data_IF_173621732022
#
_entry.id   IF_173621732022
#
_cell.length_a   1.000
_cell.length_b   1.000
_cell.length_c   1.000
_cell.angle_alpha   90.00
_cell.angle_beta   90.00
_cell.angle_gamma   90.00
#
_symmetry.space_group_name_H-M   'P 1'
#
loop_
_entity.id
_entity.type
_entity.pdbx_description
1 polymer ?
#
# COMPACT_ATOMS: atom_id res chain seq x y z
N UNK A 1 18.76 -29.76 12.23
CA UNK A 1 17.61 -28.99 12.62
C UNK A 1 16.27 -29.67 12.04
N UNK A 2 15.31 -30.16 11.75
CA UNK A 2 14.35 -30.72 11.26
C UNK A 2 13.22 -29.35 11.30
N UNK A 3 13.01 -29.48 10.23
CA UNK A 3 12.29 -27.48 9.75
C UNK A 3 10.59 -27.41 10.24
N UNK A 4 10.21 -26.81 11.01
CA UNK A 4 8.96 -26.95 10.94
C UNK A 4 8.08 -26.24 10.10
N UNK A 5 6.48 -26.60 10.07
CA UNK A 5 5.32 -26.33 8.73
C UNK A 5 5.34 -24.17 9.24
N UNK A 6 5.27 -23.83 10.29
CA UNK A 6 5.16 -22.41 10.83
C UNK A 6 6.46 -21.59 10.36
N UNK A 7 7.76 -22.03 9.98
CA UNK A 7 8.99 -21.49 9.53
C UNK A 7 8.71 -21.31 7.98
N UNK A 8 8.24 -22.26 7.49
CA UNK A 8 7.97 -22.26 5.90
C UNK A 8 6.78 -21.60 5.48
N UNK A 9 6.02 -21.22 5.98
CA UNK A 9 5.09 -20.42 5.72
C UNK A 9 5.56 -19.25 6.17
N UNK A 10 5.72 -19.56 7.19
CA UNK A 10 6.13 -17.45 7.49
C UNK A 10 7.53 -17.01 6.62
N UNK A 11 8.26 -17.98 6.04
CA UNK A 11 9.17 -17.47 4.83
C UNK A 11 8.67 -17.48 3.26
N UNK A 12 7.46 -18.23 3.16
CA UNK A 12 6.64 -18.01 1.84
C UNK A 12 6.08 -16.87 1.51
N UNK A 13 5.20 -16.52 3.34
CA UNK A 13 4.49 -14.69 2.79
C UNK A 13 5.67 -13.81 3.01
N UNK A 14 6.63 -14.11 3.79
CA UNK A 14 7.74 -12.76 3.45
C UNK A 14 8.24 -12.72 2.08
N UNK A 15 8.01 -13.84 1.50
CA UNK A 15 9.30 -13.99 0.12
C UNK A 15 7.97 -12.89 -1.17
N UNK A 16 6.32 -13.66 -0.95
CA UNK A 16 5.25 -12.84 -1.48
C UNK A 16 5.50 -11.02 -1.04
N UNK A 17 5.64 -10.87 0.31
CA UNK A 17 5.61 -9.25 0.72
C UNK A 17 7.06 -8.42 0.06
N UNK A 18 8.35 -9.52 -0.26
CA UNK A 18 9.10 -8.73 -0.80
C UNK A 18 8.83 -8.46 -2.21
N UNK A 19 8.60 -9.30 -3.01
CA UNK A 19 8.03 -9.55 -4.18
C UNK A 19 7.50 -8.91 -4.72
N UNK A 20 5.85 -8.25 -3.95
CA UNK A 20 4.76 -7.20 -4.31
C UNK A 20 5.58 -5.15 -3.97
N UNK A 21 6.52 -5.51 -2.87
CA UNK A 21 7.06 -4.20 -2.71
C UNK A 21 7.97 -3.92 -3.01
N UNK A 22 9.23 -4.71 -3.62
CA UNK A 22 10.34 -4.16 -4.23
C UNK A 22 10.78 -4.40 -5.70
N UNK A 23 10.80 -3.61 -6.37
CA UNK A 23 11.33 -3.82 -7.90
C UNK A 23 11.68 -5.07 -7.84
N UNK A 24 11.87 -5.69 -9.34
CA UNK A 24 12.75 -6.97 -9.72
C UNK A 24 14.13 -6.50 -10.01
N UNK A 25 14.52 -5.48 -10.66
CA UNK A 25 15.70 -5.00 -10.94
C UNK A 25 16.61 -4.69 -9.65
N UNK A 26 17.56 -4.91 -9.05
CA UNK A 26 18.10 -3.99 -8.06
C UNK A 26 17.75 -4.58 -6.93
N UNK A 27 16.37 -5.53 -6.46
CA UNK A 27 15.74 -5.52 -5.22
C UNK A 27 16.73 -5.57 -4.31
N UNK A 28 17.69 -6.68 -4.11
CA UNK A 28 18.29 -6.76 -3.14
C UNK A 28 19.59 -6.03 -2.39
N UNK A 29 19.68 -4.54 -3.76
CA UNK A 29 20.17 -3.75 -3.26
C UNK A 29 19.86 -2.85 -2.48
N UNK A 30 18.47 -2.54 -2.91
CA UNK A 30 17.45 -1.77 -2.79
C UNK A 30 17.13 -2.24 -0.66
N UNK A 31 17.26 -3.44 -0.69
CA UNK A 31 16.91 -4.53 0.16
C UNK A 31 17.89 -4.13 1.07
N UNK A 32 19.08 -4.61 1.40
CA UNK A 32 20.60 -4.36 1.81
C UNK A 32 20.79 -2.40 1.87
N UNK A 33 19.99 -1.53 1.17
CA UNK A 33 20.20 -0.30 1.84
C UNK A 33 19.29 0.21 3.14
N UNK A 34 18.25 -0.33 2.66
CA UNK A 34 17.03 -0.24 3.88
C UNK A 34 17.08 -0.89 5.08
N UNK A 35 17.34 -2.33 5.07
CA UNK A 35 17.34 -3.18 5.98
C UNK A 35 18.86 -3.15 6.89
N UNK A 36 20.04 -2.80 6.47
CA UNK A 36 21.06 -3.09 6.34
C UNK A 36 21.73 -5.01 6.47
N UNK A 37 20.76 -5.64 6.18
CA UNK A 37 21.13 -7.01 5.58
C UNK A 37 21.43 -7.05 4.20
N UNK A 38 22.44 -8.24 4.35
CA UNK A 38 23.35 -8.16 3.14
C UNK A 38 22.69 -8.69 1.73
N UNK A 39 22.76 -7.82 0.97
CA UNK A 39 22.06 -8.59 -0.50
C UNK A 39 22.17 -9.71 -0.74
N UNK A 40 23.29 -10.51 -0.81
CA UNK A 40 23.18 -11.66 -1.18
C UNK A 40 22.37 -12.85 0.01
N UNK A 41 22.31 -12.40 1.09
CA UNK A 41 21.30 -13.01 2.25
C UNK A 41 20.19 -12.96 2.15
N UNK A 42 19.81 -11.40 1.53
CA UNK A 42 18.29 -11.54 0.91
C UNK A 42 18.13 -12.05 -0.60
N UNK A 43 19.09 -12.56 -1.42
CA UNK A 43 19.11 -13.11 -2.25
C UNK A 43 19.06 -14.84 -2.65
N UNK A 44 19.61 -15.68 -1.07
CA UNK A 44 19.77 -16.75 -0.33
C UNK A 44 18.08 -16.66 0.13
N UNK A 45 17.65 -16.23 0.72
CA UNK A 45 16.40 -16.26 1.50
C UNK A 45 15.60 -16.51 0.33
N UNK A 46 15.29 -15.41 -0.57
CA UNK A 46 14.44 -15.07 -1.88
C UNK A 46 14.54 -16.59 -2.67
N UNK A 47 15.79 -16.98 -3.04
CA UNK A 47 15.94 -17.88 -3.83
C UNK A 47 15.30 -19.24 -3.10
N UNK A 48 15.27 -19.05 -1.88
CA UNK A 48 14.95 -20.78 -1.17
C UNK A 48 16.18 -21.65 -0.79
N UNK A 49 17.41 -21.24 -1.08
CA UNK A 49 18.34 -21.46 -0.41
C UNK A 49 18.85 -20.95 1.36
N UNK A 50 18.01 -20.50 2.03
CA UNK A 50 17.49 -20.09 3.43
C UNK A 50 16.34 -19.74 3.50
N UNK A 51 15.74 -20.20 5.11
CA UNK A 51 14.94 -19.76 5.74
C UNK A 51 14.66 -17.95 5.95
N UNK A 52 13.84 -17.32 6.10
CA UNK A 52 13.65 -16.60 6.95
C UNK A 52 14.70 -16.07 8.37
N UNK A 53 15.34 -15.37 8.40
CA UNK A 53 16.06 -15.21 9.33
C UNK A 53 15.62 -14.12 10.31
N UNK A 54 15.38 -14.61 11.91
CA UNK A 54 14.91 -13.31 12.63
C UNK A 54 14.93 -11.83 12.43
N UNK A 55 15.87 -11.12 11.91
CA UNK A 55 16.35 -10.23 11.70
C UNK A 55 15.86 -9.40 10.33
N UNK A 56 15.77 -10.47 9.74
CA UNK A 56 14.84 -10.39 8.38
C UNK A 56 12.96 -10.25 8.79
N UNK A 57 12.85 -10.94 9.67
CA UNK A 57 11.18 -10.66 9.97
C UNK A 57 10.91 -9.58 11.20
N UNK A 58 12.36 -9.11 11.93
CA UNK A 58 11.99 -8.45 13.03
C UNK A 58 12.08 -6.48 11.45
N UNK A 59 12.99 -6.79 10.72
CA UNK A 59 13.41 -5.93 9.96
C UNK A 59 11.93 -5.36 9.70
N UNK A 60 10.81 -6.64 8.58
CA UNK A 60 9.76 -5.99 8.08
C UNK A 60 8.64 -6.09 9.15
N UNK A 61 8.62 -6.14 10.11
CA UNK A 61 7.91 -6.04 11.04
C UNK A 61 7.74 -4.45 11.64
N UNK A 62 8.99 -4.26 11.58
CA UNK A 62 9.50 -2.74 12.16
C UNK A 62 8.90 -1.96 10.83
N UNK A 63 9.48 -1.89 9.68
CA UNK A 63 9.41 -1.06 8.88
C UNK A 63 7.82 -1.26 7.73
N UNK A 64 7.13 -2.21 7.86
CA UNK A 64 5.65 -2.79 7.60
C UNK A 64 4.29 -2.79 7.95
N UNK A 65 4.30 -2.31 9.67
CA UNK A 65 3.41 -2.85 10.58
C UNK A 65 2.01 -3.13 10.53
N UNK A 66 1.57 -2.50 9.56
CA UNK A 66 0.33 -3.20 8.98
C UNK A 66 0.33 -4.38 8.62
N UNK A 67 1.52 -5.43 7.59
CA UNK A 67 1.56 -6.25 7.61
C UNK A 67 2.40 -7.17 8.42
N UNK A 68 2.94 -7.18 9.62
CA UNK A 68 2.54 -7.67 10.56
C UNK A 68 1.89 -9.20 11.03
N UNK A 69 0.91 -8.56 11.05
CA UNK A 69 -0.38 -9.60 11.72
C UNK A 69 -0.48 -11.24 10.52
N UNK A 70 -0.46 -10.24 9.21
CA UNK A 70 -0.57 -11.61 8.04
C UNK A 70 1.19 -12.03 7.91
N UNK A 71 2.43 -11.50 7.81
CA UNK A 71 3.48 -11.89 8.13
C UNK A 71 3.56 -13.07 9.27
N UNK A 72 3.64 -12.79 10.41
CA UNK A 72 3.54 -13.76 11.85
C UNK A 72 2.18 -14.78 11.54
N UNK A 73 0.93 -14.19 11.66
CA UNK A 73 -0.09 -15.28 12.02
C UNK A 73 -0.45 -15.76 10.29
N UNK A 74 -0.46 -15.28 9.58
CA UNK A 74 -1.06 -15.65 8.01
C UNK A 74 -2.55 -15.12 8.38
N UNK A 75 -2.79 -14.45 9.35
CA UNK A 75 -4.19 -13.58 9.67
C UNK A 75 -4.54 -12.33 8.60
N UNK A 76 -5.35 -13.27 7.82
CA UNK A 76 -5.55 -11.93 6.89
C UNK A 76 -6.54 -11.28 7.07
N UNK A 77 -6.48 -9.58 6.82
CA UNK A 77 -7.28 -8.44 7.68
C UNK A 77 -8.77 -9.02 7.61
N UNK A 78 -9.66 -8.51 8.14
CA UNK A 78 -10.95 -8.51 8.32
C UNK A 78 -11.72 -8.76 6.81
N UNK A 79 -12.62 -9.39 6.37
CA UNK A 79 -12.78 -10.24 5.35
C UNK A 79 -12.74 -8.98 4.01
N UNK A 80 -11.86 -8.79 3.10
CA UNK A 80 -11.94 -7.82 1.71
C UNK A 80 -12.86 -8.04 1.35
N UNK A 81 -13.55 -9.21 0.96
CA UNK A 81 -14.95 -9.06 -0.08
C UNK A 81 -15.85 -7.61 0.80
N UNK A 82 -15.97 -7.47 1.30
CA UNK A 82 -16.99 -6.60 2.21
C UNK A 82 -16.00 -4.97 1.98
N UNK A 83 -14.97 -5.34 1.95
CA UNK A 83 -14.61 -3.80 1.20
C UNK A 83 -14.35 -3.06 0.22
N UNK A 84 -14.60 -1.90 -0.36
CA UNK A 84 -15.46 -1.40 -1.61
C UNK A 84 -13.72 -0.93 -2.57
N UNK A 85 -12.50 -1.19 -1.47
CA UNK A 85 -11.19 -0.79 -2.16
C UNK A 85 -10.24 -2.06 -2.23
N UNK A 86 -9.41 -1.81 -3.32
CA UNK A 86 -8.51 -3.10 -3.68
C UNK A 86 -7.08 -3.22 -2.17
N UNK A 87 -7.15 -1.67 -2.25
CA UNK A 87 -5.90 -2.13 -0.85
C UNK A 87 -6.38 -2.48 0.35
N UNK A 88 -5.38 -3.54 1.04
CA UNK A 88 -6.25 -4.02 2.32
C UNK A 88 -6.22 -2.09 3.01
N UNK A 89 -7.07 -2.72 4.23
CA UNK A 89 -7.67 -1.40 4.99
C UNK A 89 -6.29 -1.21 6.31
N UNK A 90 -6.03 0.06 6.09
CA UNK A 90 -5.19 1.05 7.37
C UNK A 90 -5.70 0.53 8.17
N UNK A 91 -4.45 0.11 9.13
CA UNK A 91 -4.91 -0.03 10.96
C UNK A 91 -4.26 1.45 11.11
N UNK A 92 -4.99 2.31 12.14
CA UNK A 92 -4.67 3.38 12.66
C UNK A 92 -3.77 2.82 13.89
N UNK A 93 -2.31 3.05 14.34
CA UNK A 93 -1.69 3.18 15.03
C UNK A 93 -0.44 4.15 15.77
N UNK A 94 0.21 3.99 16.35
CA UNK A 94 0.71 5.41 17.07
C UNK A 94 2.06 5.31 16.30
N UNK A 95 2.41 6.74 15.87
CA UNK A 95 3.16 7.08 14.43
C UNK A 95 3.32 6.88 13.39
N UNK A 96 1.61 6.94 13.39
CA UNK A 96 1.05 7.31 11.59
C UNK A 96 1.49 8.65 10.72
N UNK A 97 2.49 8.27 9.66
CA UNK A 97 2.60 9.45 9.03
C UNK A 97 2.05 9.86 8.08
N UNK A 98 1.85 11.31 7.59
CA UNK A 98 1.77 11.43 5.91
C UNK A 98 1.93 10.29 4.97
N UNK A 99 3.11 10.26 5.03
CA UNK A 99 3.37 8.76 4.58
C UNK A 99 2.87 7.31 4.26
N UNK A 100 2.27 7.67 5.31
CA UNK A 100 2.02 5.95 5.39
C UNK A 100 0.30 6.24 4.79
N UNK A 101 -0.20 7.43 5.00
CA UNK A 101 -1.66 7.77 4.52
C UNK A 101 -1.67 7.61 3.27
N UNK A 102 -0.46 8.49 2.72
CA UNK A 102 -0.51 8.80 0.95
C UNK A 102 -0.06 7.06 0.39
N UNK A 103 0.93 6.65 0.77
CA UNK A 103 0.94 4.94 0.35
C UNK A 103 0.13 3.80 0.12
N UNK A 104 -0.94 4.06 1.27
CA UNK A 104 -1.97 3.46 1.27
C UNK A 104 -2.78 3.90 0.17
N UNK A 105 -3.08 5.33 -0.24
CA UNK A 105 -3.63 5.81 -1.53
C UNK A 105 -3.24 5.43 -2.38
N UNK A 106 -1.72 5.35 -2.93
CA UNK A 106 -1.03 4.91 -4.38
C UNK A 106 -1.43 3.40 -4.23
N UNK A 107 -1.46 2.72 -2.65
CA UNK A 107 -2.15 1.25 -3.32
C UNK A 107 -2.96 0.90 -3.74
N UNK A 108 -4.30 2.03 -2.94
CA UNK A 108 -5.39 1.95 -3.72
C UNK A 108 -5.59 2.24 -4.90
N UNK A 109 -5.35 2.81 -5.29
CA UNK A 109 -4.81 3.92 -6.87
C UNK A 109 -4.47 2.96 -7.94
N UNK A 110 -2.93 2.62 -7.73
CA UNK A 110 -2.32 2.12 -8.61
C UNK A 110 -2.20 0.37 -8.55
N UNK A 111 -2.98 -0.74 -9.56
CA UNK A 111 -2.58 -2.07 -9.38
C UNK A 111 -1.47 -2.72 -9.24
N UNK A 112 -0.68 -1.84 -10.38
CA UNK A 112 0.68 -2.37 -10.55
C UNK A 112 1.34 -2.27 -9.27
N UNK A 113 2.51 -3.86 -9.40
CA UNK A 113 3.29 -3.60 -8.40
C UNK A 113 5.03 -3.03 -9.02
N UNK A 114 5.32 -2.68 -7.67
CA UNK A 114 7.09 -2.53 -8.20
C UNK A 114 7.21 -1.53 -9.25
N UNK A 115 8.40 -1.65 -10.47
CA UNK A 115 8.71 -0.77 -11.23
C UNK A 115 7.31 -0.31 -11.94
N UNK A 116 6.50 -1.05 -12.12
CA UNK A 116 5.46 -0.69 -13.17
C UNK A 116 4.59 0.23 -12.61
N UNK A 117 4.39 0.62 -10.91
CA UNK A 117 3.82 1.47 -9.92
C UNK A 117 4.81 2.74 -10.47
N UNK A 118 5.74 2.46 -9.94
CA UNK A 118 6.38 3.61 -10.24
C UNK A 118 6.88 4.66 -11.36
N UNK A 119 7.24 3.76 -12.52
CA UNK A 119 6.95 4.24 -14.09
C UNK A 119 5.70 4.65 -13.91
N UNK A 120 4.54 4.14 -13.62
CA UNK A 120 2.87 4.41 -13.82
C UNK A 120 2.70 6.15 -12.95
N UNK A 121 3.38 6.29 -11.74
CA UNK A 121 3.15 7.29 -11.20
C UNK A 121 3.94 8.37 -11.65
N UNK A 122 4.86 7.97 -12.02
CA UNK A 122 6.25 9.42 -13.04
C UNK A 122 5.34 9.71 -14.06
N UNK A 123 4.81 8.74 -14.95
CA UNK A 123 3.56 9.43 -16.07
C UNK A 123 2.82 10.08 -15.33
N UNK A 124 2.42 9.91 -14.42
CA UNK A 124 0.63 11.12 -14.18
C UNK A 124 1.41 12.34 -13.25
N UNK A 125 2.71 12.36 -13.21
CA UNK A 125 3.37 13.31 -12.73
C UNK A 125 3.98 14.03 -14.06
N UNK A 126 3.74 13.86 -14.89
CA UNK A 126 4.21 14.60 -16.78
C UNK A 126 5.50 14.08 -16.61
N UNK A 127 6.03 13.57 -15.89
CA UNK A 127 8.10 13.00 -15.86
C UNK A 127 8.41 14.43 -14.52
N UNK A 128 8.06 14.79 -14.11
CA UNK A 128 8.30 15.91 -13.07
C UNK A 128 8.23 15.24 -11.60
N UNK A 129 8.30 14.31 -11.26
CA UNK A 129 8.92 13.27 -10.36
C UNK A 129 9.08 12.22 -11.06
N UNK A 130 10.22 11.83 -10.55
CA UNK A 130 11.29 10.59 -10.99
C UNK A 130 10.37 9.16 -10.39
N UNK A 131 10.28 7.86 -11.56
CA UNK A 131 9.77 7.14 -10.63
C UNK A 131 11.21 6.50 -9.51
N UNK A 132 12.27 7.22 -9.53
CA UNK A 132 13.53 6.91 -8.40
C UNK A 132 12.67 7.53 -7.05
N UNK A 133 11.88 8.60 -7.13
CA UNK A 133 11.46 9.50 -6.18
C UNK A 133 10.61 8.54 -5.45
N UNK A 134 9.55 8.37 -6.24
CA UNK A 134 8.18 7.89 -5.78
C UNK A 134 8.72 6.49 -5.42
N UNK A 135 9.98 5.54 -5.60
CA UNK A 135 10.46 4.10 -5.37
C UNK A 135 10.95 4.62 -3.70
N UNK A 136 11.29 5.69 -3.35
CA UNK A 136 11.86 6.60 -2.65
C UNK A 136 10.53 6.42 -0.98
N UNK A 137 9.39 7.59 -1.72
CA UNK A 137 8.13 8.13 -1.17
C UNK A 137 7.66 5.94 -0.69
N UNK A 138 7.22 5.55 -1.83
CA UNK A 138 6.70 3.71 -1.11
C UNK A 138 7.14 3.04 -0.38
N UNK A 139 8.62 2.86 -0.52
CA UNK A 139 9.65 2.08 0.23
C UNK A 139 9.61 2.66 1.70
N UNK A 140 8.82 3.86 1.81
CA UNK A 140 9.13 4.66 2.86
C UNK A 140 10.28 4.83 3.61
N UNK A 141 11.35 5.49 2.39
CA UNK A 141 13.02 6.10 2.75
C UNK A 141 13.16 6.86 2.62
N UNK A 142 12.17 7.77 2.53
CA UNK A 142 11.92 9.24 2.34
C UNK A 142 10.40 9.99 2.51
N UNK A 143 10.10 11.06 3.54
CA UNK A 143 8.60 11.53 3.30
C UNK A 143 8.39 12.19 1.87
N UNK A 144 7.24 12.10 1.60
CA UNK A 144 6.39 12.73 0.47
C UNK A 144 6.63 14.13 0.30
N UNK A 145 7.25 14.60 -0.77
CA UNK A 145 7.15 16.13 -0.83
C UNK A 145 5.64 16.60 -1.22
N UNK A 146 5.69 18.05 -1.06
CA UNK A 146 4.06 18.60 -1.21
C UNK A 146 3.80 18.39 -2.42
N UNK A 147 4.17 18.19 -3.96
CA UNK A 147 4.12 18.17 -4.85
C UNK A 147 3.56 16.44 -5.27
N UNK A 148 4.27 15.64 -3.97
CA UNK A 148 3.72 14.35 -4.51
C UNK A 148 2.12 14.17 -4.05
N UNK A 149 2.13 14.51 -3.08
CA UNK A 149 0.94 14.79 -2.11
C UNK A 149 -0.12 15.48 -2.84
N UNK A 150 0.06 17.03 -3.95
CA UNK A 150 -1.10 17.19 -4.03
C UNK A 150 -1.24 16.41 -5.89
N UNK A 151 -0.58 15.71 -6.03
CA UNK A 151 -0.20 15.45 -7.29
C UNK A 151 -1.55 13.63 -6.76
N UNK A 152 -1.25 13.10 -5.60
CA UNK A 152 -1.88 11.67 -5.52
C UNK A 152 -3.72 12.33 -5.11
N UNK A 153 -3.83 13.53 -4.33
CA UNK A 153 -5.23 13.98 -3.83
C UNK A 153 -5.78 14.53 -5.35
N UNK A 154 -5.16 14.91 -6.16
CA UNK A 154 -5.76 15.36 -7.14
C UNK A 154 -6.41 14.10 -8.08
N UNK A 155 -5.72 13.32 -8.37
CA UNK A 155 -6.08 11.94 -8.61
C UNK A 155 -7.03 10.98 -7.94
N UNK A 156 -7.21 11.34 -6.70
CA UNK A 156 -7.86 10.99 -5.48
C UNK A 156 -8.40 11.68 -4.32
N UNK A 157 -9.16 12.55 -4.98
CA UNK A 157 -9.50 13.76 -3.83
C UNK A 157 -10.25 13.18 -2.86
N UNK A 158 -11.09 11.86 -3.15
CA UNK A 158 -11.53 11.08 -1.71
C UNK A 158 -10.93 11.00 -0.14
N UNK A 159 -9.60 11.28 -0.61
CA UNK A 159 -9.03 10.26 0.06
C UNK A 159 -8.19 11.62 0.69
N UNK A 160 -8.36 12.94 0.33
CA UNK A 160 -7.37 14.30 0.64
C UNK A 160 -6.67 14.41 2.14
N UNK A 161 -8.17 14.64 2.48
CA UNK A 161 -8.77 14.72 3.88
C UNK A 161 -7.81 13.80 5.11
N UNK A 162 -8.53 12.69 4.37
CA UNK A 162 -7.77 11.44 5.71
C UNK A 162 -6.09 11.46 5.42
N UNK A 163 -5.50 11.84 4.36
CA UNK A 163 -3.87 12.11 4.27
C UNK A 163 -3.50 12.87 4.63
N UNK A 164 -3.78 14.06 5.05
CA UNK A 164 -3.58 15.43 5.84
C UNK A 164 -3.48 15.45 6.82
N UNK A 165 -4.95 14.93 7.48
CA UNK A 165 -5.49 15.36 8.93
C UNK A 165 -5.30 13.64 9.66
N UNK A 166 -5.04 12.70 9.03
CA UNK A 166 -5.09 10.82 9.31
C UNK A 166 -7.11 10.71 10.22
N UNK A 167 -7.80 11.82 9.74
CA UNK A 167 -9.05 11.77 10.09
C UNK A 167 -9.76 12.00 9.40
N UNK A 168 -11.76 12.51 9.46
CA UNK A 168 -12.77 13.03 8.35
C UNK A 168 -12.92 13.83 9.31
N UNK A 169 -13.08 14.85 8.63
CA UNK A 169 -13.88 15.94 9.36
C UNK A 169 -15.23 17.04 8.66
N UNK A 170 -15.12 16.42 7.02
CA UNK A 170 -16.05 16.65 6.32
C UNK A 170 -16.91 15.52 5.54
N UNK A 171 -17.88 15.59 5.01
CA UNK A 171 -18.37 14.35 4.40
C UNK A 171 -19.04 15.00 2.63
N UNK A 172 -18.74 13.95 1.66
CA UNK A 172 -18.59 12.46 1.56
C UNK A 172 -16.95 12.76 1.64
N UNK A 173 -15.79 12.99 2.17
CA UNK A 173 -14.42 12.46 2.12
C UNK A 173 -14.49 10.92 3.19
N UNK A 174 -13.64 10.09 2.71
CA UNK A 174 -13.69 8.74 3.07
C UNK A 174 -12.09 8.49 4.17
N UNK A 175 -12.55 7.81 5.44
CA UNK A 175 -11.83 7.10 5.83
C UNK A 175 -11.32 6.15 5.89
N UNK A 176 -10.48 5.36 5.30
CA UNK A 176 -10.57 4.08 5.20
C UNK A 176 -10.07 3.12 6.22
N UNK A 177 -10.07 3.82 7.33
CA UNK A 177 -10.08 3.26 8.75
C UNK A 177 -11.36 3.22 9.73
N UNK A 178 -12.10 3.81 9.36
CA UNK A 178 -14.04 3.87 9.91
C UNK A 178 -14.76 3.12 8.61
N UNK A 179 -15.29 1.91 9.63
CA UNK A 179 -16.22 1.65 8.93
C UNK A 179 -17.61 2.56 8.35
N UNK A 180 -18.12 3.27 9.75
CA UNK A 180 -19.26 4.51 9.06
C UNK A 180 -19.05 5.54 7.81
N UNK A 181 -17.75 5.79 7.57
CA UNK A 181 -17.48 6.55 6.79
C UNK A 181 -17.24 5.94 5.52
N UNK A 182 -16.75 4.42 5.36
CA UNK A 182 -17.05 3.76 4.64
C UNK A 182 -18.02 3.52 3.83
N UNK A 183 -19.03 2.98 4.95
CA UNK A 183 -20.72 3.37 4.67
C UNK A 183 -21.46 3.94 4.03
N UNK A 184 -20.92 5.28 4.55
CA UNK A 184 -21.66 6.59 4.43
C UNK A 184 -21.12 6.95 2.25
N UNK A 185 -20.05 6.33 2.23
CA UNK A 185 -19.40 6.98 0.77
C UNK A 185 -19.56 5.78 0.07
N UNK A 186 -20.29 4.35 0.63
CA UNK A 186 -21.05 3.76 -0.51
C UNK A 186 -22.38 4.26 -0.78
N UNK A 187 -23.34 4.46 0.55
CA UNK A 187 -24.55 5.18 -0.17
C UNK A 187 -24.68 6.30 -1.14
N UNK A 188 -23.47 7.33 -0.83
CA UNK A 188 -23.61 8.31 -1.41
C UNK A 188 -23.12 7.69 -3.21
N UNK A 189 -22.12 7.08 -3.36
CA UNK A 189 -21.96 6.29 -4.46
C UNK A 189 -23.28 5.89 -5.38
N UNK A 190 -23.86 4.79 -4.34
CA UNK A 190 -24.86 4.20 -4.90
C UNK A 190 -26.00 5.45 -5.67
N UNK A 191 -26.31 6.11 -5.02
CA UNK A 191 -27.22 7.34 -5.25
C UNK A 191 -26.68 8.23 -6.49
N UNK A 192 -25.18 8.60 -6.23
CA UNK A 192 -24.61 9.24 -7.71
C UNK A 192 -25.04 8.22 -8.94
N UNK A 193 -24.76 6.85 -8.71
CA UNK A 193 -24.89 6.17 -9.59
C UNK A 193 -26.42 6.32 -10.33
N UNK A 194 -27.15 5.90 -9.47
CA UNK A 194 -28.19 5.99 -10.09
C UNK A 194 -29.02 7.36 -10.44
N UNK A 195 -28.59 8.39 -10.21
CA UNK A 195 -28.87 9.77 -10.64
C UNK A 195 -27.98 9.87 -12.33
N UNK A 196 -26.76 9.20 -12.15
CA UNK A 196 -26.12 8.82 -13.59
C UNK A 196 -27.11 8.03 -14.59
N UNK A 197 -27.55 6.98 -14.30
CA UNK A 197 -27.96 6.11 -14.88
C UNK A 197 -29.47 6.58 -15.63
N UNK A 198 -30.22 7.26 -14.37
CA UNK A 198 -31.66 7.99 -14.87
C UNK A 198 -31.02 9.54 -15.93
N UNK A 199 -30.21 9.78 -15.59
CA UNK A 199 -29.85 11.34 -16.80
C UNK A 199 -29.43 10.31 -18.09
N UNK A 200 -28.99 9.41 -18.50
CA UNK A 200 -28.63 8.23 -19.95
C UNK A 200 -29.74 8.26 -20.46
N UNK A 201 -31.18 7.64 -19.47
CA UNK A 201 -31.90 7.18 -19.96
C UNK A 201 -32.91 8.63 -20.00
N UNK A 202 -32.68 9.96 -20.49
CA UNK A 202 -33.65 11.08 -20.41
C UNK A 202 -33.10 11.36 -21.99
N UNK A 203 -31.70 10.83 -22.37
CA UNK A 203 -31.63 11.42 -23.83
C UNK A 203 -33.10 11.42 -24.83
N UNK A 204 -33.36 12.62 -25.03
CA UNK A 204 -34.65 12.19 -26.55
C UNK A 204 -34.10 11.42 -27.78
N UNK A 205 -34.71 10.69 -28.38
CA UNK A 205 -34.98 10.24 -29.86
C UNK A 205 -35.15 11.53 -30.69
#
# INVERSE_FOLDING_TARGET
MTKTLKDVELSNRLRTLVERTFPTRGRFGVLEGVSGISANRWKNFYYRKQEAAPDMVEFWCKKYPMEQAWLLAGVEAPNQAEFPFDAPVPRDWEGQTIGDRLNWVIKEWASPSGEQLFAYLESKSNGRIPAAEWSRVVLRLAEPTLEMVQLVCKFRPRFTEWVLLGCITTEPPVDPTDQSSIENWKKWQDQQMARFIAIANKRPS
#
